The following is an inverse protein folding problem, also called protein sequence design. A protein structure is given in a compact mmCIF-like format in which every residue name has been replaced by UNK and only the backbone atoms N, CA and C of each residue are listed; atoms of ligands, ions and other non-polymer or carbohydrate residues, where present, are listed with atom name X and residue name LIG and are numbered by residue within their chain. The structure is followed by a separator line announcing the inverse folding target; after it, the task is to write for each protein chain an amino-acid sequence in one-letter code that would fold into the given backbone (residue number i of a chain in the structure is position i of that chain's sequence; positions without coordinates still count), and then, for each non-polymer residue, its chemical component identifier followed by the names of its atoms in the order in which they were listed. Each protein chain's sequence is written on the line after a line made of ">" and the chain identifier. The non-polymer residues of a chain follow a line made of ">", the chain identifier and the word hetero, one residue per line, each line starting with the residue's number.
data_IF_434607534261
#
_entry.id   IF_434607534261
#
_cell.length_a   1.000
_cell.length_b   1.000
_cell.length_c   1.000
_cell.angle_alpha   90.00
_cell.angle_beta   90.00
_cell.angle_gamma   90.00
#
_symmetry.space_group_name_H-M   'P 1'
#
loop_
_entity.id
_entity.type
_entity.pdbx_description
1 polymer ?
#
# COMPACT_ATOMS: atom_id res chain seq x y z
N UNK A 1 -39.68 22.31 12.71
CA UNK A 1 -39.59 21.23 13.55
C UNK A 1 -39.33 19.31 12.60
N UNK A 2 -38.25 19.32 11.93
CA UNK A 2 -38.02 18.41 11.17
C UNK A 2 -36.21 18.49 10.48
N UNK A 3 -35.57 18.44 11.54
CA UNK A 3 -33.72 18.50 11.01
C UNK A 3 -33.05 17.97 11.93
N UNK A 4 -33.63 17.19 12.92
CA UNK A 4 -33.01 16.86 14.23
C UNK A 4 -32.81 14.71 13.86
N UNK A 5 -33.03 14.85 13.08
CA UNK A 5 -33.39 13.08 12.93
C UNK A 5 -32.18 12.68 12.53
N UNK A 6 -31.28 13.53 11.28
CA UNK A 6 -29.92 13.32 10.65
C UNK A 6 -28.94 13.14 11.27
N UNK A 7 -28.80 13.62 12.77
CA UNK A 7 -27.27 13.60 13.44
C UNK A 7 -27.18 12.22 14.22
N UNK A 8 -28.58 11.59 14.40
CA UNK A 8 -28.46 10.83 15.34
C UNK A 8 -28.25 9.32 15.46
N UNK A 9 -28.05 9.07 14.38
CA UNK A 9 -27.38 7.99 13.66
C UNK A 9 -25.91 8.23 12.84
N UNK A 10 -25.31 8.08 14.67
CA UNK A 10 -23.58 7.99 14.66
C UNK A 10 -23.38 6.78 13.79
N UNK A 11 -23.69 5.96 12.63
CA UNK A 11 -23.34 4.77 12.04
C UNK A 11 -22.00 4.83 11.21
N UNK A 12 -21.15 5.87 12.51
CA UNK A 12 -19.64 5.26 11.70
C UNK A 12 -19.06 3.87 12.01
N UNK A 13 -19.85 3.19 10.47
CA UNK A 13 -19.25 2.13 10.65
C UNK A 13 -18.01 2.02 10.44
N UNK A 14 -17.39 1.61 11.80
CA UNK A 14 -16.17 0.71 12.16
C UNK A 14 -15.33 0.36 10.85
N UNK A 15 -14.24 0.78 10.22
CA UNK A 15 -14.06 0.26 9.14
C UNK A 15 -13.58 -1.30 9.05
N UNK A 16 -13.61 -2.40 8.65
CA UNK A 16 -13.34 -3.73 9.13
C UNK A 16 -11.95 -3.44 8.16
N UNK A 17 -11.30 -3.99 8.19
CA UNK A 17 -9.90 -4.38 7.93
C UNK A 17 -10.21 -4.94 6.31
N UNK A 18 -10.39 -4.24 5.32
CA UNK A 18 -10.23 -5.14 4.11
C UNK A 18 -10.03 -6.53 4.25
N UNK A 19 -10.19 -7.64 3.44
CA UNK A 19 -9.72 -8.69 3.55
C UNK A 19 -8.34 -8.48 2.56
N UNK A 20 -7.09 -9.24 2.88
CA UNK A 20 -5.89 -9.18 2.20
C UNK A 20 -6.09 -9.16 1.10
N UNK A 21 -6.15 -7.87 -0.14
CA UNK A 21 -6.48 -8.23 -1.80
C UNK A 21 -5.93 -9.37 -2.59
N UNK A 22 -6.69 -9.57 -3.62
CA UNK A 22 -5.28 -10.86 -4.16
C UNK A 22 -4.12 -10.45 -4.69
N UNK A 23 -3.32 -11.49 -4.63
CA UNK A 23 -1.67 -10.70 -4.74
C UNK A 23 -1.50 -9.87 -5.94
N UNK A 24 -0.92 -8.75 -5.99
CA UNK A 24 -0.65 -8.21 -7.20
C UNK A 24 0.25 -8.88 -7.83
N UNK A 25 -0.36 -8.85 -9.58
CA UNK A 25 0.84 -9.23 -10.63
C UNK A 25 1.64 -8.13 -10.78
N UNK A 26 2.69 -9.45 -11.12
CA UNK A 26 4.16 -8.53 -11.95
C UNK A 26 3.73 -7.40 -12.81
N UNK A 27 4.50 -6.40 -12.51
CA UNK A 27 4.24 -5.08 -13.67
C UNK A 27 3.04 -4.29 -13.03
N UNK A 28 2.44 -4.78 -12.32
CA UNK A 28 1.26 -3.41 -11.33
C UNK A 28 2.12 -3.00 -10.66
N UNK A 29 1.71 -1.79 -10.27
CA UNK A 29 1.97 -0.96 -9.10
C UNK A 29 0.97 -1.07 -7.93
N UNK A 30 1.52 -0.52 -6.72
CA UNK A 30 1.35 -1.04 -5.44
C UNK A 30 1.23 0.40 -5.17
N UNK A 31 0.47 0.72 -3.66
CA UNK A 31 0.01 2.68 -3.55
C UNK A 31 0.54 1.97 -1.92
N UNK A 32 1.03 2.74 -0.97
CA UNK A 32 0.69 3.64 0.42
C UNK A 32 0.50 5.07 0.89
N UNK A 33 -0.75 5.22 0.71
CA UNK A 33 -1.00 6.87 0.89
C UNK A 33 -0.47 7.64 -0.27
N UNK A 34 0.55 8.06 -0.65
CA UNK A 34 1.54 8.86 -1.26
C UNK A 34 2.59 8.20 -2.23
N UNK A 35 2.86 7.12 -1.75
CA UNK A 35 3.86 6.65 -1.96
C UNK A 35 3.72 5.57 -3.73
N UNK A 36 3.88 5.32 -4.23
CA UNK A 36 3.96 4.19 -5.43
C UNK A 36 5.22 2.93 -5.72
N UNK A 37 4.83 2.31 -5.93
CA UNK A 37 6.06 0.73 -5.92
C UNK A 37 5.30 0.11 -6.95
N UNK A 38 6.62 -0.30 -7.91
CA UNK A 38 6.14 -1.31 -8.92
C UNK A 38 6.49 -2.87 -8.37
N UNK A 39 5.29 -3.38 -9.05
CA UNK A 39 5.73 -5.05 -8.57
C UNK A 39 6.53 -5.62 -9.85
N UNK A 40 8.12 -5.67 -9.32
CA UNK A 40 9.02 -5.95 -10.47
C UNK A 40 9.09 -7.71 -10.30
N UNK A 41 8.77 -8.27 -9.23
CA UNK A 41 9.26 -9.78 -9.08
C UNK A 41 7.75 -10.05 -8.42
N UNK A 42 7.95 -11.97 -8.41
CA UNK A 42 6.20 -12.32 -7.87
C UNK A 42 6.49 -11.95 -6.29
N UNK A 43 5.58 -11.60 -5.27
CA UNK A 43 5.28 -11.40 -4.43
C UNK A 43 4.94 -12.85 -3.51
N UNK A 44 5.85 -13.16 -2.46
CA UNK A 44 5.42 -14.35 -1.90
C UNK A 44 4.55 -13.97 -1.35
N UNK A 45 3.29 -15.12 -0.43
CA UNK A 45 1.80 -14.07 0.08
C UNK A 45 2.03 -13.91 1.35
N UNK A 46 2.88 -14.47 2.01
CA UNK A 46 3.24 -13.74 3.63
C UNK A 46 3.78 -12.18 3.56
N UNK A 47 4.88 -11.85 2.43
CA UNK A 47 5.23 -10.39 1.97
C UNK A 47 4.06 -9.77 2.18
N UNK A 48 2.99 -9.77 1.00
CA UNK A 48 1.80 -9.41 0.61
C UNK A 48 0.90 -8.98 2.02
N UNK A 49 0.71 -9.98 2.68
CA UNK A 49 -0.26 -9.84 3.92
C UNK A 49 0.74 -9.19 5.27
N UNK A 50 1.84 -8.61 5.30
CA UNK A 50 2.79 -7.60 5.63
C UNK A 50 2.84 -6.56 5.20
N UNK A 51 3.12 -6.78 3.65
CA UNK A 51 2.56 -5.47 3.06
C UNK A 51 1.15 -4.46 3.09
N UNK A 52 0.14 -5.41 3.23
CA UNK A 52 -1.26 -5.14 3.23
C UNK A 52 -1.20 -4.33 5.17
N UNK A 53 -0.66 -5.19 6.26
CA UNK A 53 -0.71 -4.33 7.27
C UNK A 53 0.25 -3.45 7.85
N UNK A 54 1.67 -2.88 6.63
CA UNK A 54 2.15 -1.97 6.74
C UNK A 54 1.75 -0.60 6.03
N UNK A 55 0.30 -0.87 5.68
CA UNK A 55 -0.67 -0.20 4.80
C UNK A 55 -0.73 0.22 3.11
N UNK A 56 0.31 -1.00 2.70
CA UNK A 56 0.07 -1.02 1.01
C UNK A 56 -1.15 -1.42 0.82
N UNK A 57 -1.66 -1.13 -0.82
CA UNK A 57 -3.02 -1.75 -1.08
C UNK A 57 -3.06 -1.55 -2.71
N UNK A 58 -3.32 -2.81 -3.86
CA UNK A 58 -3.29 -2.38 -5.21
C UNK A 58 -3.98 -1.30 -5.61
N UNK A 59 -3.19 -0.40 -6.39
CA UNK A 59 -3.96 0.50 -7.37
C UNK A 59 -5.21 0.17 -7.68
N UNK A 60 -5.99 1.46 -7.71
CA UNK A 60 -7.34 0.30 -7.84
C UNK A 60 -7.88 1.05 -9.67
N UNK A 61 -7.09 1.70 -9.99
CA UNK A 61 -6.91 2.60 -11.34
C UNK A 61 -5.64 2.56 -11.93
N UNK A 62 -5.92 1.79 -13.43
CA UNK A 62 -5.09 1.69 -14.01
C UNK A 62 -4.06 3.01 -14.68
N UNK A 63 -4.62 4.39 -14.47
CA UNK A 63 -4.22 5.35 -14.75
C UNK A 63 -4.67 6.23 -13.87
N UNK A 64 -3.81 6.01 -12.39
CA UNK A 64 -3.80 6.73 -11.44
C UNK A 64 -2.75 8.10 -11.82
N UNK A 65 -3.18 9.97 -11.64
CA UNK A 65 -2.54 10.65 -12.36
C UNK A 65 -2.07 11.58 -11.15
N UNK A 66 -2.15 10.96 -9.92
CA UNK A 66 -1.96 11.83 -8.39
C UNK A 66 -0.22 11.79 -9.08
N UNK A 67 0.22 12.78 -8.49
CA UNK A 67 1.34 13.32 -7.98
C UNK A 67 1.75 12.47 -6.80
N UNK A 68 2.45 11.25 -6.81
CA UNK A 68 3.09 10.74 -5.78
C UNK A 68 4.76 10.60 -5.53
N UNK A 69 5.38 10.17 -4.48
CA UNK A 69 6.43 9.63 -4.63
C UNK A 69 6.52 8.26 -5.06
N UNK A 70 7.45 7.96 -6.17
CA UNK A 70 7.71 6.62 -6.63
C UNK A 70 9.20 6.05 -5.61
N UNK A 71 8.98 4.64 -5.25
CA UNK A 71 10.42 3.94 -4.74
C UNK A 71 11.11 3.26 -6.25
N UNK A 72 12.00 3.33 -5.60
CA UNK A 72 13.39 2.96 -6.80
C UNK A 72 12.79 1.51 -6.89
N UNK A 73 13.07 0.92 -8.24
CA UNK A 73 12.80 -0.35 -9.46
C UNK A 73 12.97 -1.34 -8.40
N UNK A 74 14.16 -2.01 -7.54
CA UNK A 74 14.57 -2.66 -6.79
C UNK A 74 14.40 -2.35 -5.24
N UNK A 75 13.36 -1.59 -4.76
CA UNK A 75 12.94 -1.62 -3.54
C UNK A 75 12.48 -2.89 -3.15
N UNK A 76 11.35 -3.33 -4.15
CA UNK A 76 10.53 -4.82 -3.58
C UNK A 76 11.72 -5.67 -3.91
N UNK A 77 12.79 -5.51 -4.80
CA UNK A 77 13.39 -7.38 -4.98
C UNK A 77 14.45 -7.05 -3.38
N UNK A 78 14.67 -5.87 -2.91
CA UNK A 78 15.49 -5.80 -1.31
C UNK A 78 14.60 -6.23 -0.52
N UNK A 79 13.12 -5.83 0.08
CA UNK A 79 12.38 -6.22 0.78
C UNK A 79 11.87 -7.72 0.55
N UNK A 80 11.97 -8.20 -0.96
CA UNK A 80 11.94 -10.08 -0.94
C UNK A 80 13.08 -10.65 -0.43
N UNK A 81 14.64 -10.21 -0.76
CA UNK A 81 15.65 -10.76 -0.03
C UNK A 81 15.56 -10.44 1.30
N UNK A 82 15.36 -9.48 1.61
CA UNK A 82 15.58 -9.51 3.07
C UNK A 82 14.62 -10.41 4.18
N UNK A 83 15.47 -10.97 5.23
CA UNK A 83 14.77 -11.71 6.10
C UNK A 83 13.02 -11.15 6.95
N UNK A 84 12.15 -12.00 7.26
CA UNK A 84 11.23 -11.11 8.01
C UNK A 84 11.59 -10.54 9.35
N UNK A 85 12.67 -10.44 9.90
CA UNK A 85 12.86 -9.57 11.18
C UNK A 85 13.51 -8.62 10.74
N UNK A 86 14.50 -8.16 9.60
CA UNK A 86 14.72 -6.61 9.34
C UNK A 86 13.72 -6.20 8.54
N UNK A 87 12.72 -6.85 7.98
CA UNK A 87 11.99 -5.87 6.91
C UNK A 87 11.34 -4.50 7.31
N UNK A 88 11.30 -4.66 8.73
CA UNK A 88 11.27 -3.83 8.92
C UNK A 88 11.54 -2.24 9.11
N UNK A 89 12.90 -2.42 9.24
CA UNK A 89 14.15 -1.53 9.23
C UNK A 89 14.57 -1.34 7.49
N UNK A 90 14.70 -2.51 6.53
CA UNK A 90 14.48 -2.29 5.61
C UNK A 90 13.11 -1.56 4.67
N UNK A 91 12.34 -1.75 4.96
CA UNK A 91 11.04 -1.18 4.22
C UNK A 91 10.80 0.83 4.74
N UNK A 92 11.57 0.88 6.11
CA UNK A 92 11.53 2.22 6.38
C UNK A 92 12.76 2.84 5.72
N UNK A 93 13.89 2.81 5.54
CA UNK A 93 14.75 2.99 4.68
C UNK A 93 14.15 3.21 2.90
N UNK A 94 13.62 2.09 2.59
CA UNK A 94 12.83 2.29 1.30
C UNK A 94 11.92 3.43 1.31
N UNK A 95 11.31 3.50 2.09
CA UNK A 95 10.34 5.10 2.30
C UNK A 95 11.19 5.78 2.05
N UNK A 96 12.18 6.17 2.81
CA UNK A 96 13.20 7.10 2.75
C UNK A 96 13.58 7.49 1.40
N UNK A 97 13.59 6.26 0.86
CA UNK A 97 14.37 6.74 -0.88
C UNK A 97 13.49 6.65 -2.01
N UNK A 98 12.05 7.18 -1.52
CA UNK A 98 11.16 7.91 -2.05
C UNK A 98 11.36 9.27 -2.73
N UNK A 99 11.08 8.86 -4.22
CA UNK A 99 11.46 10.50 -5.13
C UNK A 99 10.00 11.05 -5.47
N UNK A 100 10.11 12.01 -5.78
CA UNK A 100 8.65 12.72 -6.28
C UNK A 100 8.70 11.91 -8.02
N UNK A 101 7.62 11.66 -8.13
CA UNK A 101 7.46 11.49 -9.62
C UNK A 101 7.42 12.78 -10.38
N UNK A 102 8.36 13.52 -11.25
CA UNK A 102 8.88 14.15 -12.18
C UNK A 102 7.66 14.51 -13.41
#
# INVERSE_FOLDING_TARGET
>A
MKDMFRTLLSIRQKRKPAPVGPLPAVGTVILRGQVKMAVTHPLPRELWDWLVLSGWRNLPVKNDRRKGLRLPEGALKELIDTPSQERNQAHSRILEQAQPED
#
